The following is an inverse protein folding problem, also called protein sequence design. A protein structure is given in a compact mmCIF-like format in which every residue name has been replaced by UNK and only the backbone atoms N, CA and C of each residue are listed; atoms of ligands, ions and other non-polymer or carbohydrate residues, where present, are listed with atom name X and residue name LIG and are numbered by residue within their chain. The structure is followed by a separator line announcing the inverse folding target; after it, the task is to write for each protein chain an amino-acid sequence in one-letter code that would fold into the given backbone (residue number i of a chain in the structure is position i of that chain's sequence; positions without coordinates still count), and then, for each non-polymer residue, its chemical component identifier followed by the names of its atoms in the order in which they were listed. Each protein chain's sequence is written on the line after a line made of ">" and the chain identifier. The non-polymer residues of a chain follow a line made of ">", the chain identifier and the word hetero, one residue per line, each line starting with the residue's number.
data_IF_986907582029
#
_entry.id   IF_986907582029
#
_cell.length_a   1.000
_cell.length_b   1.000
_cell.length_c   1.000
_cell.angle_alpha   90.00
_cell.angle_beta   90.00
_cell.angle_gamma   90.00
#
_symmetry.space_group_name_H-M   'P 1'
#
loop_
_entity.id
_entity.type
_entity.pdbx_description
1 polymer ?
#
# COMPACT_ATOMS: atom_id res chain seq x y z
N UNK A 1 -12.74 8.47 -18.07
CA UNK A 1 -13.44 7.45 -18.74
C UNK A 1 -12.34 6.16 -18.80
N UNK A 2 -13.12 5.49 -18.06
CA UNK A 2 -12.13 4.06 -17.67
C UNK A 2 -12.16 2.51 -18.53
N UNK A 3 -12.64 3.34 -19.90
CA UNK A 3 -12.17 2.54 -21.17
C UNK A 3 -12.45 0.68 -20.89
N UNK A 4 -13.75 0.80 -19.90
CA UNK A 4 -14.17 -0.74 -19.67
C UNK A 4 -13.27 -1.30 -18.89
N UNK A 5 -12.32 -0.82 -18.50
CA UNK A 5 -11.59 -1.74 -17.50
C UNK A 5 -12.18 -1.95 -15.70
N UNK A 6 -11.84 -3.11 -15.18
CA UNK A 6 -11.84 -3.04 -13.95
C UNK A 6 -11.05 -2.45 -12.96
N UNK A 7 -10.74 -1.80 -12.01
CA UNK A 7 -9.87 -1.41 -11.19
C UNK A 7 -9.62 -2.28 -9.88
N UNK A 8 -8.39 -3.06 -9.39
CA UNK A 8 -8.09 -3.20 -7.88
C UNK A 8 -7.15 -2.87 -7.41
N UNK A 9 -7.35 -2.50 -6.47
CA UNK A 9 -6.54 -2.37 -5.46
C UNK A 9 -5.49 -3.10 -4.69
N UNK A 10 -4.47 -2.91 -4.51
CA UNK A 10 -3.76 -4.11 -3.42
C UNK A 10 -2.67 -3.21 -2.80
N UNK A 11 -2.89 -3.67 -1.48
CA UNK A 11 -1.93 -3.14 -0.33
C UNK A 11 -1.04 -4.42 -0.06
N UNK A 12 -0.08 -4.00 0.09
CA UNK A 12 0.91 -4.85 0.71
C UNK A 12 1.98 -4.14 1.74
N UNK A 13 2.09 -4.97 2.98
CA UNK A 13 2.54 -4.67 4.31
C UNK A 13 3.57 -4.57 4.53
N UNK A 14 4.81 -3.67 4.99
CA UNK A 14 6.64 -3.70 5.05
C UNK A 14 6.99 -4.98 5.20
N UNK A 15 6.00 -6.24 6.15
CA UNK A 15 6.64 -7.42 6.33
C UNK A 15 6.58 -8.29 5.18
N UNK A 16 5.92 -8.25 4.18
CA UNK A 16 5.97 -8.33 3.15
C UNK A 16 7.32 -8.15 2.26
N UNK A 17 7.38 -7.03 2.31
CA UNK A 17 8.13 -6.29 1.24
C UNK A 17 9.96 -6.30 1.64
N UNK A 18 10.09 -6.97 2.92
CA UNK A 18 11.25 -7.09 3.61
C UNK A 18 11.36 -8.58 3.93
N UNK A 19 12.72 -8.93 3.53
CA UNK A 19 13.22 -10.38 4.76
C UNK A 19 13.31 -10.29 5.54
N UNK A 20 13.95 -10.70 6.51
CA UNK A 20 14.29 -11.77 7.40
C UNK A 20 15.26 -10.37 8.09
N UNK A 21 16.12 -10.29 7.15
CA UNK A 21 17.74 -9.15 7.20
C UNK A 21 16.99 -7.50 7.00
N UNK A 22 15.73 -7.37 7.30
CA UNK A 22 15.17 -6.04 6.81
C UNK A 22 15.08 -4.99 5.39
N UNK A 23 15.77 -6.18 4.63
CA UNK A 23 16.05 -5.73 3.28
C UNK A 23 14.83 -6.13 2.36
N UNK A 24 15.08 -5.32 1.30
CA UNK A 24 13.61 -6.08 0.07
C UNK A 24 13.74 -7.18 -0.62
N UNK A 25 12.77 -7.73 -0.43
CA UNK A 25 12.61 -9.33 -1.22
C UNK A 25 12.86 -8.90 -3.12
N UNK A 26 13.82 -8.93 -3.62
CA UNK A 26 13.38 -8.87 -5.08
C UNK A 26 12.98 -9.65 -5.82
N UNK A 27 12.85 -11.14 -4.62
CA UNK A 27 12.16 -11.99 -5.46
C UNK A 27 10.44 -11.84 -5.63
N UNK A 28 10.32 -11.36 -4.43
CA UNK A 28 8.88 -10.93 -4.14
C UNK A 28 8.36 -10.22 -4.82
N UNK A 29 9.21 -8.91 -5.18
CA UNK A 29 8.86 -8.10 -6.64
C UNK A 29 8.91 -8.10 -7.38
N UNK A 30 9.57 -9.42 -8.18
CA UNK A 30 8.96 -10.23 -9.52
C UNK A 30 8.40 -10.83 -9.43
N UNK A 31 7.66 -11.26 -8.18
CA UNK A 31 6.45 -12.18 -8.22
C UNK A 31 5.33 -11.46 -8.29
N UNK A 32 5.26 -10.51 -7.66
CA UNK A 32 4.22 -9.30 -7.80
C UNK A 32 4.48 -8.92 -9.25
N UNK A 33 5.22 -8.40 -9.99
CA UNK A 33 5.14 -7.87 -11.39
C UNK A 33 5.09 -9.15 -11.98
N UNK A 34 4.83 -9.96 -12.12
CA UNK A 34 4.27 -11.17 -12.75
C UNK A 34 2.99 -11.12 -12.58
N UNK A 35 2.67 -11.41 -11.27
CA UNK A 35 1.24 -11.48 -10.84
C UNK A 35 0.17 -9.79 -11.74
N UNK A 36 1.03 -8.66 -11.31
CA UNK A 36 0.12 -8.10 -11.91
C UNK A 36 0.05 -7.39 -13.36
N UNK A 37 1.15 -8.12 -14.04
CA UNK A 37 1.24 -8.23 -15.56
C UNK A 37 -0.24 -9.09 -15.83
N UNK A 38 -0.11 -10.69 -15.10
CA UNK A 38 -1.47 -11.50 -15.70
C UNK A 38 -2.49 -10.66 -15.41
N UNK A 39 -3.07 -9.60 -13.99
CA UNK A 39 -3.98 -9.33 -13.60
C UNK A 39 -4.51 -8.00 -14.98
N UNK A 40 -3.44 -7.35 -15.63
CA UNK A 40 -3.30 -6.16 -16.66
C UNK A 40 -4.09 -6.73 -18.07
N UNK A 41 -3.30 -8.77 -18.19
CA UNK A 41 -4.08 -8.85 -19.43
C UNK A 41 -5.04 -9.60 -19.33
N UNK A 42 -5.90 -9.91 -18.13
CA UNK A 42 -6.85 -10.21 -18.00
C UNK A 42 -8.06 -8.83 -17.79
N UNK A 43 -7.48 -7.55 -18.19
CA UNK A 43 -8.52 -6.47 -18.10
C UNK A 43 -8.16 -5.45 -17.05
N UNK A 44 -8.20 -5.60 -15.90
CA UNK A 44 -7.50 -4.96 -14.40
C UNK A 44 -6.89 -3.93 -14.93
N UNK A 45 -6.81 -2.84 -14.17
CA UNK A 45 -6.28 -1.66 -13.83
C UNK A 45 -5.68 -1.69 -12.26
N UNK A 46 -4.54 -2.18 -12.49
CA UNK A 46 -3.92 -2.52 -10.50
C UNK A 46 -3.63 -1.19 -10.11
N UNK A 47 -3.59 -1.08 -9.14
CA UNK A 47 -3.13 0.14 -8.26
C UNK A 47 -2.32 -0.64 -7.32
N UNK A 48 -0.70 -0.29 -6.40
CA UNK A 48 -0.52 -0.76 -5.40
C UNK A 48 -0.65 0.21 -4.24
N UNK A 49 -0.67 -0.13 -3.21
CA UNK A 49 -0.93 0.64 -1.84
C UNK A 49 0.62 0.00 -1.09
N UNK A 50 1.30 0.60 -1.12
CA UNK A 50 3.12 0.33 -0.70
C UNK A 50 3.34 0.50 0.77
N UNK A 51 4.33 -0.23 1.55
CA UNK A 51 4.31 0.11 2.45
C UNK A 51 6.24 0.08 2.54
N UNK A 52 6.71 0.06 3.76
CA UNK A 52 7.82 -0.32 3.80
C UNK A 52 9.08 0.74 3.54
N UNK A 53 9.21 2.11 3.02
CA UNK A 53 10.06 3.35 2.94
C UNK A 53 10.75 3.41 3.79
N UNK A 54 10.28 3.33 5.49
CA UNK A 54 10.41 4.18 6.16
C UNK A 54 12.27 2.11 6.74
N UNK A 55 11.84 1.27 6.39
CA UNK A 55 12.76 0.46 6.84
C UNK A 55 13.80 0.12 5.28
N UNK A 56 13.39 0.66 4.22
CA UNK A 56 14.22 0.55 3.19
C UNK A 56 15.05 1.65 3.53
N UNK A 57 15.30 2.91 4.38
CA UNK A 57 15.87 4.24 4.31
C UNK A 57 16.47 3.63 5.80
N UNK A 58 16.28 3.08 6.29
CA UNK A 58 16.93 2.58 7.93
C UNK A 58 18.21 1.88 7.05
N UNK A 59 18.18 0.82 6.58
CA UNK A 59 18.92 -0.04 5.44
C UNK A 59 20.06 0.46 4.64
N UNK A 60 19.36 1.74 4.38
CA UNK A 60 20.17 2.76 2.94
C UNK A 60 21.67 3.72 3.64
N UNK A 61 20.97 4.06 5.13
CA UNK A 61 21.60 4.78 5.75
C UNK A 61 22.49 3.87 6.82
N UNK A 62 22.29 3.10 6.86
CA UNK A 62 23.28 1.99 7.51
C UNK A 62 23.07 1.72 9.44
N UNK A 63 21.42 2.39 9.52
CA UNK A 63 21.03 2.24 10.89
C UNK A 63 20.32 0.98 11.38
N UNK A 64 20.61 0.49 11.99
CA UNK A 64 20.79 -0.96 12.42
C UNK A 64 18.98 -1.31 13.53
N UNK A 65 19.43 0.03 14.69
CA UNK A 65 18.70 0.42 15.59
C UNK A 65 17.29 1.24 15.32
N UNK A 66 16.04 0.54 15.09
CA UNK A 66 15.19 1.91 14.65
C UNK A 66 14.67 2.95 15.68
N UNK A 67 15.01 4.62 14.86
CA UNK A 67 14.73 5.48 15.87
C UNK A 67 13.77 5.97 16.55
N UNK A 68 13.41 6.61 17.64
CA UNK A 68 12.08 6.29 18.15
C UNK A 68 11.70 8.12 17.83
N UNK A 69 12.45 8.88 17.68
CA UNK A 69 12.10 10.27 17.44
C UNK A 69 11.64 10.51 15.95
N UNK A 70 10.64 11.42 15.68
CA UNK A 70 9.91 11.36 14.77
C UNK A 70 11.10 12.00 13.22
N UNK A 71 11.76 13.10 13.62
CA UNK A 71 12.87 13.67 12.46
C UNK A 71 13.62 12.18 11.75
N UNK A 72 13.75 11.42 12.09
CA UNK A 72 14.85 10.41 11.98
C UNK A 72 13.99 9.58 11.18
N UNK A 73 12.75 9.18 12.00
CA UNK A 73 12.03 8.27 10.82
C UNK A 73 11.31 9.01 9.66
N UNK A 74 11.01 10.25 9.57
CA UNK A 74 10.76 11.17 8.42
C UNK A 74 11.86 10.82 7.14
N UNK A 75 13.47 11.18 7.81
CA UNK A 75 14.66 11.05 7.24
C UNK A 75 14.87 9.98 6.64
N UNK A 76 14.72 8.62 7.17
CA UNK A 76 14.74 7.46 6.64
C UNK A 76 13.42 7.01 5.72
N UNK A 77 12.21 7.31 5.90
CA UNK A 77 11.18 7.37 4.98
C UNK A 77 11.60 8.27 3.33
N UNK A 78 12.05 9.19 3.62
CA UNK A 78 12.46 10.01 2.30
C UNK A 78 13.61 9.30 1.41
N UNK A 79 14.76 9.00 2.37
CA UNK A 79 15.40 8.07 1.69
C UNK A 79 15.31 6.86 1.17
N UNK A 80 14.76 5.86 1.60
CA UNK A 80 14.24 4.83 1.76
C UNK A 80 12.70 4.81 0.55
N UNK A 81 12.08 5.92 0.26
CA UNK A 81 10.94 5.90 -0.71
C UNK A 81 11.72 5.53 -1.74
N UNK A 82 12.91 6.55 -2.24
CA UNK A 82 13.82 6.16 -3.40
C UNK A 82 14.04 4.81 -4.02
N UNK A 83 14.82 4.24 -3.00
CA UNK A 83 15.10 2.74 -2.86
C UNK A 83 13.45 1.69 -3.34
N UNK A 84 12.73 1.90 -2.88
CA UNK A 84 11.47 1.22 -2.99
C UNK A 84 10.93 1.33 -4.25
N UNK A 85 11.59 2.64 -4.94
CA UNK A 85 10.16 3.08 -6.08
C UNK A 85 11.56 2.62 -7.09
N UNK A 86 12.16 2.48 -6.78
CA UNK A 86 13.82 1.54 -7.95
C UNK A 86 13.46 0.56 -8.03
N UNK A 87 13.10 -0.08 -6.56
CA UNK A 87 13.17 -1.69 -7.20
C UNK A 87 11.80 -1.79 -7.68
N UNK A 88 10.49 -1.54 -7.60
CA UNK A 88 9.67 -1.47 -8.46
C UNK A 88 9.72 -1.38 -9.88
N UNK A 89 10.17 0.00 -10.35
CA UNK A 89 10.39 0.03 -11.57
C UNK A 89 11.47 -0.66 -12.40
N UNK A 90 12.45 -1.39 -11.80
CA UNK A 90 13.35 -2.91 -11.81
C UNK A 90 12.36 -4.11 -12.29
N UNK A 91 11.62 -4.27 -11.28
CA UNK A 91 11.14 -5.85 -11.44
C UNK A 91 9.41 -5.12 -12.68
N UNK A 92 8.84 -4.16 -12.76
CA UNK A 92 7.56 -4.39 -13.61
C UNK A 92 8.75 -3.69 -15.18
N UNK A 93 9.38 -3.24 -15.12
CA UNK A 93 10.12 -2.85 -16.36
C UNK A 93 10.37 -4.51 -17.60
N UNK A 94 10.48 -5.47 -16.43
CA UNK A 94 10.66 -6.75 -17.39
C UNK A 94 9.65 -7.19 -18.50
N UNK A 95 8.38 -6.49 -17.63
CA UNK A 95 7.03 -6.58 -18.40
C UNK A 95 6.44 -5.26 -19.40
N UNK A 96 7.05 -4.16 -19.29
CA UNK A 96 6.98 -3.19 -19.93
C UNK A 96 5.96 -2.64 -19.42
N UNK A 97 5.64 -2.69 -18.03
CA UNK A 97 4.48 -2.08 -17.01
C UNK A 97 5.30 -0.98 -16.50
N UNK A 98 5.26 0.16 -16.86
CA UNK A 98 6.02 1.71 -16.38
C UNK A 98 5.03 1.77 -14.73
N UNK A 99 5.58 2.15 -13.65
CA UNK A 99 5.37 2.66 -12.48
C UNK A 99 5.13 4.16 -12.07
N UNK A 100 4.32 4.60 -10.86
CA UNK A 100 4.94 5.98 -10.70
C UNK A 100 4.37 6.04 -9.20
N UNK A 101 5.48 7.04 -8.32
CA UNK A 101 5.55 7.05 -7.25
C UNK A 101 4.29 8.18 -7.26
N UNK A 102 3.03 7.97 -5.72
CA UNK A 102 2.22 8.77 -5.73
C UNK A 102 1.99 8.89 -3.94
N UNK A 103 2.22 10.10 -3.35
CA UNK A 103 2.54 10.17 -2.58
C UNK A 103 1.61 10.87 -1.35
N UNK A 104 0.51 10.55 -0.76
CA UNK A 104 -0.67 11.24 0.23
C UNK A 104 -0.73 11.17 0.75
N UNK A 105 -1.33 12.24 1.88
CA UNK A 105 -1.57 12.14 3.30
C UNK A 105 -3.01 11.95 3.46
N UNK A 106 -3.51 10.98 4.57
CA UNK A 106 -5.19 11.30 5.28
C UNK A 106 -5.47 12.50 5.41
N UNK A 107 -4.71 13.73 5.88
CA UNK A 107 -4.89 15.23 6.34
C UNK A 107 -5.51 15.58 4.87
N UNK A 108 -4.79 15.51 4.24
CA UNK A 108 -4.62 16.11 2.71
C UNK A 108 -5.59 16.17 1.91
N UNK A 109 -6.05 14.32 1.48
CA UNK A 109 -7.14 13.90 0.94
C UNK A 109 -8.79 14.42 1.66
N UNK A 110 -8.64 15.08 3.52
CA UNK A 110 -9.52 15.24 3.79
C UNK A 110 -10.44 16.71 3.04
N UNK A 111 -9.53 17.25 2.31
CA UNK A 111 -9.62 18.83 1.56
C UNK A 111 -10.52 18.14 0.79
N UNK A 112 -11.12 18.83 0.05
CA UNK A 112 -12.13 18.04 -0.97
C UNK A 112 -11.56 18.75 -2.06
N UNK A 113 -11.07 19.82 -2.54
CA UNK A 113 -9.98 20.14 -3.75
C UNK A 113 -8.69 19.18 -3.65
N UNK A 114 -7.89 18.51 -2.87
CA UNK A 114 -6.75 17.91 -2.71
C UNK A 114 -7.27 16.10 -2.98
N UNK A 115 -8.61 15.79 -2.23
CA UNK A 115 -9.36 14.84 -2.65
C UNK A 115 -9.30 14.70 -4.69
N UNK A 116 -9.63 15.78 -5.16
CA UNK A 116 -10.50 15.66 -6.48
C UNK A 116 -8.94 15.53 -7.11
N UNK A 117 -8.40 16.48 -7.06
CA UNK A 117 -6.82 16.33 -7.49
C UNK A 117 -6.21 15.16 -7.70
N UNK A 118 -5.95 14.65 -6.31
CA UNK A 118 -5.39 12.91 -5.99
C UNK A 118 -6.49 12.25 -7.19
N UNK A 119 -7.84 11.70 -6.76
CA UNK A 119 -8.90 10.89 -7.71
C UNK A 119 -8.30 11.27 -9.53
N UNK A 120 -8.57 12.31 -9.63
CA UNK A 120 -8.07 13.08 -10.85
C UNK A 120 -6.60 12.41 -11.41
N UNK A 121 -5.75 12.53 -10.79
CA UNK A 121 -4.44 11.91 -10.88
C UNK A 121 -4.22 10.74 -11.43
N UNK A 122 -4.96 9.60 -10.25
CA UNK A 122 -4.78 8.42 -10.35
C UNK A 122 -5.66 7.48 -11.09
N UNK A 123 -6.76 8.61 -11.87
CA UNK A 123 -7.45 8.35 -13.16
C UNK A 123 -6.56 8.43 -14.13
N UNK A 124 -6.02 9.94 -13.99
CA UNK A 124 -5.14 10.00 -15.86
C UNK A 124 -4.22 9.02 -15.17
N UNK A 125 -3.59 8.29 -14.47
CA UNK A 125 -2.38 7.44 -14.58
C UNK A 125 -3.19 5.97 -15.33
N UNK A 126 -4.30 5.63 -14.67
CA UNK A 126 -4.65 4.25 -15.14
C UNK A 126 -4.94 4.98 -16.74
N UNK A 127 -5.54 5.98 -17.44
CA UNK A 127 -5.74 5.91 -18.44
C UNK A 127 -4.40 5.52 -19.37
N UNK A 128 -3.46 6.38 -18.70
CA UNK A 128 -1.69 6.34 -19.50
C UNK A 128 -1.01 4.22 -19.55
N UNK A 129 -2.25 3.39 -19.12
CA UNK A 129 -1.63 2.34 -18.61
C UNK A 129 -0.54 1.91 -17.68
N UNK A 130 -0.29 3.25 -16.85
CA UNK A 130 0.47 3.25 -15.77
C UNK A 130 -0.12 2.29 -14.50
N UNK A 131 0.95 1.63 -13.62
CA UNK A 131 0.32 1.11 -12.15
C UNK A 131 1.18 2.17 -11.35
N UNK A 132 -0.06 2.78 -10.84
CA UNK A 132 0.29 3.57 -9.55
C UNK A 132 1.07 2.71 -8.70
N UNK A 133 1.87 3.34 -7.84
CA UNK A 133 2.79 2.88 -6.59
C UNK A 133 2.09 3.86 -5.43
N UNK A 134 1.32 3.43 -4.75
CA UNK A 134 0.92 4.80 -3.35
C UNK A 134 1.58 4.64 -2.18
N UNK A 135 2.10 5.35 -1.59
CA UNK A 135 2.21 5.55 -0.19
C UNK A 135 1.87 6.89 0.60
N UNK A 136 2.18 6.83 1.99
CA UNK A 136 1.70 7.65 2.83
C UNK A 136 2.61 8.88 2.20
N UNK A 137 2.69 10.41 2.68
CA UNK A 137 4.00 10.94 2.40
C UNK A 137 4.18 11.11 3.42
N UNK A 138 5.53 10.02 4.44
CA UNK A 138 5.91 10.04 5.61
C UNK A 138 6.70 11.22 5.87
N UNK A 139 7.14 11.85 4.99
CA UNK A 139 7.99 13.19 5.50
C UNK A 139 7.19 14.54 6.23
N UNK A 140 5.70 14.48 5.58
CA UNK A 140 4.90 15.56 6.19
C UNK A 140 3.60 15.08 7.24
N UNK A 141 4.03 13.66 7.57
CA UNK A 141 2.68 12.71 8.15
C UNK A 141 3.45 12.01 9.80
N UNK A 142 2.30 12.73 10.60
CA UNK A 142 2.77 11.93 12.07
C UNK A 142 2.40 10.99 12.31
N UNK A 143 1.13 10.67 11.65
CA UNK A 143 -0.14 9.96 12.12
C UNK A 143 0.27 8.16 11.84
N UNK A 144 1.09 8.07 10.15
CA UNK A 144 1.26 6.67 9.84
C UNK A 144 2.46 6.43 10.55
N UNK A 145 3.04 7.04 10.98
CA UNK A 145 4.75 6.34 11.64
C UNK A 145 4.16 5.99 12.87
N UNK A 146 3.23 6.25 13.48
CA UNK A 146 3.09 6.25 15.08
C UNK A 146 1.95 4.76 14.79
N UNK A 147 0.88 4.85 14.07
CA UNK A 147 0.03 3.71 13.72
C UNK A 147 0.32 2.53 12.52
N UNK A 148 1.41 2.75 11.80
CA UNK A 148 1.79 1.93 10.93
C UNK A 148 1.22 1.53 9.88
N UNK A 149 -0.16 1.85 9.62
CA UNK A 149 -1.17 0.83 8.52
C UNK A 149 -1.63 1.79 7.54
N UNK A 150 -1.34 1.07 6.17
CA UNK A 150 -1.83 1.52 4.99
C UNK A 150 -2.78 1.09 4.56
N UNK A 151 -3.64 0.30 5.48
CA UNK A 151 -5.02 -0.35 5.40
C UNK A 151 -5.64 0.64 4.85
N UNK A 152 -6.06 1.95 6.15
CA UNK A 152 -6.89 2.97 5.61
C UNK A 152 -6.41 3.52 4.30
N UNK A 153 -5.13 3.83 3.92
CA UNK A 153 -4.78 4.43 3.02
C UNK A 153 -5.65 3.41 1.82
N UNK A 154 -5.51 2.44 1.65
CA UNK A 154 -5.92 1.59 0.70
C UNK A 154 -7.47 1.61 0.53
N UNK A 155 -8.44 1.37 1.31
CA UNK A 155 -9.62 1.80 1.62
C UNK A 155 -9.75 3.16 0.61
N UNK A 156 -8.76 4.38 1.30
CA UNK A 156 -9.47 5.67 0.73
C UNK A 156 -8.89 5.83 -0.53
N UNK A 157 -7.79 4.95 -1.58
CA UNK A 157 -7.10 5.02 -2.23
C UNK A 157 -8.13 4.49 -3.29
N UNK A 158 -8.98 3.51 -2.68
CA UNK A 158 -10.30 2.68 -3.50
C UNK A 158 -11.63 2.79 -3.37
N UNK A 159 -11.77 4.04 -2.38
CA UNK A 159 -13.08 5.22 -2.94
C UNK A 159 -12.79 6.30 -3.57
N UNK A 160 -11.58 6.67 -3.82
CA UNK A 160 -10.99 7.72 -4.86
C UNK A 160 -11.10 7.15 -6.57
N UNK A 161 -10.33 6.21 -6.55
CA UNK A 161 -10.83 5.39 -8.03
C UNK A 161 -11.85 4.56 -7.99
N UNK A 162 -12.59 4.31 -7.14
CA UNK A 162 -14.26 3.72 -7.09
C UNK A 162 -13.69 2.19 -7.48
N UNK A 163 -12.57 1.55 -6.88
CA UNK A 163 -12.11 0.47 -7.70
C UNK A 163 -13.24 -0.61 -7.17
N UNK A 164 -13.43 -1.86 -7.91
CA UNK A 164 -14.15 -3.04 -7.91
C UNK A 164 -13.91 -3.81 -7.00
N UNK A 165 -12.36 -3.82 -6.37
CA UNK A 165 -11.84 -5.05 -5.36
C UNK A 165 -10.43 -3.95 -4.57
N UNK A 166 -10.57 -4.70 -3.82
CA UNK A 166 -9.25 -3.82 -2.59
C UNK A 166 -9.05 -5.52 -2.30
N UNK A 167 -7.68 -5.74 -2.35
CA UNK A 167 -7.01 -6.83 -1.42
C UNK A 167 -5.65 -6.34 -1.09
N UNK A 168 -6.32 -7.11 0.45
CA UNK A 168 -4.75 -6.60 1.54
C UNK A 168 -4.15 -7.66 1.78
N UNK A 169 -2.84 -7.68 1.61
CA UNK A 169 -2.24 -8.70 2.14
C UNK A 169 -1.59 -8.14 3.31
N UNK A 170 -1.97 -9.60 4.50
CA UNK A 170 -1.41 -9.38 5.58
C UNK A 170 -1.32 -10.31 6.15
N UNK A 171 0.16 -10.23 7.07
CA UNK A 171 -0.26 -11.82 7.48
C UNK A 171 -0.64 -12.48 9.16
N UNK A 172 -2.29 -12.06 9.11
CA UNK A 172 -3.18 -12.74 9.64
C UNK A 172 -4.20 -13.17 8.68
N UNK A 173 -4.73 -14.35 8.59
CA UNK A 173 -5.84 -15.18 7.33
C UNK A 173 -6.85 -13.75 7.09
N UNK A 174 -7.49 -12.88 7.76
CA UNK A 174 -8.51 -12.08 7.45
C UNK A 174 -9.17 -11.32 9.08
N UNK A 175 -10.02 -10.71 8.73
CA UNK A 175 -11.33 -10.15 10.08
C UNK A 175 -11.56 -11.57 10.96
N UNK A 176 -11.33 -11.04 12.25
CA UNK A 176 -11.68 -12.36 13.09
C UNK A 176 -12.28 -11.68 13.97
N UNK A 177 -12.86 -12.65 14.93
CA UNK A 177 -14.24 -12.01 15.80
C UNK A 177 -13.60 -11.13 17.40
N UNK A 178 -12.22 -11.26 17.35
CA UNK A 178 -11.41 -11.01 18.74
C UNK A 178 -10.14 -10.81 17.86
N UNK A 179 -8.95 -10.20 18.98
CA UNK A 179 -7.67 -10.34 18.27
C UNK A 179 -7.31 -12.10 18.33
N UNK A 180 -6.64 -12.92 17.88
CA UNK A 180 -6.08 -14.18 18.00
C UNK A 180 -4.94 -14.17 18.68
N UNK A 181 -4.11 -13.61 18.85
CA UNK A 181 -2.86 -13.46 19.40
C UNK A 181 -3.38 -13.28 21.10
N UNK A 182 -4.72 -12.79 21.47
CA UNK A 182 -4.97 -12.42 22.82
C UNK A 182 -6.01 -13.20 23.15
N UNK A 183 -7.11 -13.45 22.34
CA UNK A 183 -7.88 -14.28 22.50
C UNK A 183 -8.11 -16.04 21.52
N UNK A 184 -8.18 -17.09 22.32
CA UNK A 184 -7.98 -18.42 21.80
C UNK A 184 -8.85 -18.32 21.19
N UNK A 185 -10.30 -17.82 21.60
CA UNK A 185 -11.65 -18.28 21.06
C UNK A 185 -11.90 -17.51 19.76
N UNK A 186 -10.88 -16.42 19.53
CA UNK A 186 -11.24 -15.69 18.29
C UNK A 186 -11.32 -16.81 17.15
N UNK A 187 -12.28 -16.38 16.13
CA UNK A 187 -12.63 -17.12 14.71
C UNK A 187 -12.45 -16.18 13.67
N UNK A 188 -11.62 -16.99 12.44
CA UNK A 188 -11.91 -16.17 11.37
C UNK A 188 -13.42 -15.99 11.03
N UNK A 189 -13.89 -14.53 10.13
CA UNK A 189 -14.98 -14.15 9.94
C UNK A 189 -14.76 -14.40 8.23
N UNK A 190 -14.71 -15.43 7.71
CA UNK A 190 -14.95 -15.77 6.59
C UNK A 190 -15.71 -14.79 5.71
N UNK A 191 -16.82 -13.98 5.88
CA UNK A 191 -16.93 -13.29 4.88
C UNK A 191 -18.63 -12.12 5.56
N UNK A 192 -18.34 -10.94 5.44
CA UNK A 192 -19.05 -10.03 5.83
C UNK A 192 -20.00 -9.37 4.97
N UNK A 193 -21.64 -9.62 4.98
CA UNK A 193 -22.60 -9.18 4.13
C UNK A 193 -22.64 -7.70 4.77
N UNK A 194 -23.08 -7.16 5.48
CA UNK A 194 -23.48 -6.09 6.52
C UNK A 194 -22.07 -5.32 7.53
N UNK A 195 -22.07 -4.49 7.32
CA UNK A 195 -21.18 -3.60 8.60
C UNK A 195 -21.80 -3.20 9.35
N UNK A 196 -21.85 -3.35 10.69
CA UNK A 196 -22.99 -3.74 11.87
C UNK A 196 -21.64 -3.12 13.26
N UNK A 197 -22.07 -2.18 13.71
CA UNK A 197 -21.43 -0.94 15.00
C UNK A 197 -20.73 -2.53 15.95
N UNK A 198 -21.03 -3.61 15.92
CA UNK A 198 -20.36 -4.81 16.55
C UNK A 198 -18.98 -4.76 16.01
N UNK A 199 -19.34 -5.28 14.41
CA UNK A 199 -18.21 -5.62 14.16
C UNK A 199 -17.14 -4.43 13.63
N UNK A 200 -17.65 -3.50 13.68
CA UNK A 200 -16.82 -2.51 13.89
C UNK A 200 -15.82 -1.63 14.85
N UNK A 201 -16.18 -2.39 15.73
CA UNK A 201 -15.40 -2.34 17.14
C UNK A 201 -14.35 -3.68 17.16
N UNK A 202 -14.79 -4.61 16.63
CA UNK A 202 -13.72 -5.66 16.46
C UNK A 202 -12.65 -5.60 15.55
N UNK A 203 -12.47 -5.12 14.72
CA UNK A 203 -11.86 -4.61 13.53
C UNK A 203 -10.95 -3.45 14.01
#
# INVERSE_FOLDING_TARGET
>A
MRNGKKVIVIKIGSSTLVNEQGKLDRAYFDGLAAQVHALREMGWSPLIVSSAAIACGLEALGIEERPTDMPSLQAAASVGQNALMATYAEAFSRYNVLTSCVLITRHSTAQRNAYLHARDTLERLIDFDVVPIINENDTVSVEQIRFGDNDTLAALVSCLVQADMCVIFSDIEGLYTANPNIDPSATLVPRVERITPELMATA
#
